data_IF_019649472126
#
_entry.id   IF_019649472126
#
_cell.length_a   1.000
_cell.length_b   1.000
_cell.length_c   1.000
_cell.angle_alpha   90.00
_cell.angle_beta   90.00
_cell.angle_gamma   90.00
#
_symmetry.space_group_name_H-M   'P 1'
#
loop_
_entity.id
_entity.type
_entity.pdbx_description
1 polymer ?
#
# COMPACT_ATOMS: atom_id res chain seq x y z
N UNK A 1 23.90 20.29 -27.07
CA UNK A 1 24.63 19.61 -25.74
C UNK A 1 23.73 18.91 -25.04
N UNK A 2 24.33 17.95 -24.05
CA UNK A 2 23.24 17.26 -23.10
C UNK A 2 23.14 17.24 -22.09
N UNK A 3 22.67 17.75 -20.93
CA UNK A 3 22.59 17.80 -20.07
C UNK A 3 22.47 16.27 -19.30
N UNK A 4 23.86 15.77 -18.91
CA UNK A 4 23.92 14.54 -17.78
C UNK A 4 23.47 15.17 -16.53
N UNK A 5 22.14 15.42 -15.98
CA UNK A 5 21.55 15.25 -15.29
C UNK A 5 21.61 14.07 -14.44
N UNK A 6 22.82 13.62 -13.20
CA UNK A 6 22.51 12.55 -12.68
C UNK A 6 21.15 12.80 -11.50
N UNK A 7 20.14 12.21 -11.80
CA UNK A 7 18.91 12.43 -11.09
C UNK A 7 19.51 11.57 -9.89
N UNK A 8 20.03 11.94 -8.55
CA UNK A 8 19.99 11.68 -7.04
C UNK A 8 18.34 10.39 -7.16
N UNK A 9 18.51 8.79 -7.33
CA UNK A 9 17.38 8.19 -7.32
C UNK A 9 17.38 8.21 -5.53
N UNK A 10 16.50 8.71 -5.45
CA UNK A 10 15.74 9.17 -3.68
C UNK A 10 14.82 7.94 -3.59
N UNK A 11 15.07 7.56 -2.61
CA UNK A 11 13.89 6.88 -1.77
C UNK A 11 12.50 6.63 -2.55
N UNK A 12 12.21 7.99 -2.06
CA UNK A 12 10.91 8.66 -2.65
C UNK A 12 10.25 8.25 -4.27
N UNK A 13 11.53 8.23 -4.47
CA UNK A 13 11.45 7.59 -6.10
C UNK A 13 10.81 6.56 -6.74
N UNK A 14 11.95 5.56 -6.29
CA UNK A 14 11.08 3.93 -5.94
C UNK A 14 9.85 4.38 -5.43
N UNK A 15 9.83 4.59 -4.05
CA UNK A 15 8.57 4.56 -3.44
C UNK A 15 6.96 4.97 -4.68
N UNK A 16 7.53 5.74 -5.36
CA UNK A 16 6.82 5.92 -6.50
C UNK A 16 6.07 5.39 -7.74
N UNK A 17 7.46 4.57 -7.98
CA UNK A 17 7.28 3.52 -9.40
C UNK A 17 6.76 2.61 -8.72
N UNK A 18 6.90 1.79 -7.38
CA UNK A 18 6.65 0.59 -6.62
C UNK A 18 5.06 1.04 -6.99
N UNK A 19 4.29 2.34 -7.01
CA UNK A 19 3.07 2.52 -6.25
C UNK A 19 1.96 2.64 -8.10
N UNK A 20 3.34 3.40 -8.59
CA UNK A 20 2.37 3.32 -10.41
C UNK A 20 2.49 1.40 -11.18
N UNK A 21 3.63 0.82 -10.69
CA UNK A 21 3.67 -0.48 -10.73
C UNK A 21 1.72 -1.23 -10.50
N UNK A 22 1.30 -1.02 -9.67
CA UNK A 22 0.63 -1.49 -8.99
C UNK A 22 -0.76 -0.59 -9.33
N UNK A 23 -0.63 0.62 -9.77
CA UNK A 23 -1.85 1.26 -11.15
C UNK A 23 -1.87 0.38 -12.06
N UNK A 24 -0.92 0.13 -12.45
CA UNK A 24 -1.20 -0.21 -14.20
C UNK A 24 -1.62 -1.66 -14.08
N UNK A 25 -0.59 -2.43 -13.26
CA UNK A 25 -0.99 -4.20 -12.88
C UNK A 25 -2.53 -3.99 -12.71
N UNK A 26 -2.91 -3.24 -11.65
CA UNK A 26 -5.17 -2.81 -11.97
C UNK A 26 -5.96 -2.16 -12.60
N UNK A 27 -5.14 -2.33 -14.05
CA UNK A 27 -5.49 -1.74 -15.23
C UNK A 27 -6.05 -0.09 -14.95
N UNK A 28 -5.50 0.90 -14.26
CA UNK A 28 -5.25 1.74 -14.18
C UNK A 28 -6.88 2.30 -13.63
N UNK A 29 -6.85 2.05 -12.42
CA UNK A 29 -8.75 2.05 -11.44
C UNK A 29 -8.83 3.86 -11.66
N UNK A 30 -9.94 4.07 -12.35
CA UNK A 30 -10.79 5.22 -12.21
C UNK A 30 -10.62 5.82 -11.19
N UNK A 31 -11.13 5.31 -10.23
CA UNK A 31 -11.01 6.02 -8.76
C UNK A 31 -9.99 5.83 -8.04
N UNK A 32 -8.91 5.50 -8.05
CA UNK A 32 -7.55 5.81 -7.89
C UNK A 32 -6.93 7.02 -7.34
N UNK A 33 -7.13 6.94 -5.96
CA UNK A 33 -6.35 8.13 -5.52
C UNK A 33 -4.88 7.99 -4.44
N UNK A 34 -4.08 8.94 -4.70
CA UNK A 34 -3.06 8.61 -3.93
C UNK A 34 -3.14 9.39 -2.51
N UNK A 35 -2.37 8.99 -1.78
CA UNK A 35 -1.85 9.67 -0.42
C UNK A 35 -3.08 9.83 0.41
N UNK A 36 -4.05 9.14 0.37
CA UNK A 36 -5.66 9.56 0.84
C UNK A 36 -5.35 8.64 2.73
N UNK A 37 -6.27 10.30 3.01
CA UNK A 37 -6.16 9.67 5.03
C UNK A 37 -7.78 9.58 5.11
N UNK A 38 -7.57 8.82 6.03
CA UNK A 38 -8.40 7.98 6.69
C UNK A 38 -8.38 8.26 8.07
N UNK A 39 -9.86 8.42 8.87
CA UNK A 39 -9.81 9.11 9.85
C UNK A 39 -10.66 8.80 10.44
N UNK A 40 -10.89 8.22 12.05
CA UNK A 40 -11.97 8.23 13.23
C UNK A 40 -11.50 8.91 14.03
N UNK A 41 -12.00 10.10 14.35
CA UNK A 41 -11.96 11.41 15.37
C UNK A 41 -12.00 10.54 16.90
N UNK A 42 -10.44 10.87 17.36
CA UNK A 42 -10.27 10.45 18.41
C UNK A 42 -9.86 8.88 19.21
N UNK A 43 -10.00 8.04 17.42
CA UNK A 43 -9.82 6.77 17.26
C UNK A 43 -8.60 6.30 16.86
N UNK A 44 -8.06 7.05 15.21
CA UNK A 44 -7.58 5.95 14.19
C UNK A 44 -7.33 7.37 13.17
N UNK A 45 -6.38 7.18 12.65
CA UNK A 45 -5.45 8.28 11.82
C UNK A 45 -4.37 7.43 10.86
N UNK A 46 -4.70 7.28 9.64
CA UNK A 46 -3.65 6.88 8.67
C UNK A 46 -3.72 7.23 7.60
N UNK A 47 -2.49 7.29 6.83
CA UNK A 47 -2.15 7.99 5.02
C UNK A 47 -1.87 6.74 4.75
N UNK A 48 -2.60 6.17 3.63
CA UNK A 48 -2.70 5.31 2.26
C UNK A 48 -1.73 5.43 1.17
N UNK A 49 -0.84 4.43 1.01
CA UNK A 49 -0.07 5.16 -0.31
C UNK A 49 -1.12 5.59 -1.78
N UNK A 50 -1.90 4.24 -2.00
CA UNK A 50 -3.44 4.98 -2.39
C UNK A 50 -4.54 3.80 -2.23
N UNK A 51 -5.39 4.36 -2.57
CA UNK A 51 -6.71 3.83 -2.44
C UNK A 51 -7.63 3.79 -3.84
N UNK A 52 -8.50 2.82 -3.72
CA UNK A 52 -9.33 2.57 -5.20
C UNK A 52 -10.16 1.91 -4.58
N UNK A 53 -11.72 1.77 -5.38
CA UNK A 53 -12.51 1.31 -5.54
C UNK A 53 -12.87 -0.04 -6.75
N UNK A 54 -12.52 -1.39 -6.31
CA UNK A 54 -13.63 -2.06 -7.34
C UNK A 54 -14.54 -2.84 -6.96
N UNK A 55 -16.16 -3.26 -7.88
CA UNK A 55 -17.23 -3.67 -7.13
C UNK A 55 -17.23 -3.37 -6.07
N UNK A 56 -17.39 -2.28 -5.84
CA UNK A 56 -18.24 -1.52 -4.67
C UNK A 56 -17.11 -2.05 -3.62
N UNK A 57 -15.74 -2.34 -3.50
CA UNK A 57 -15.03 -2.73 -2.12
C UNK A 57 -13.71 -2.17 -2.40
N UNK A 58 -13.45 -1.72 -0.81
CA UNK A 58 -11.80 -0.57 -1.21
C UNK A 58 -10.78 -1.74 -1.33
N UNK A 59 -9.90 -1.26 -1.83
CA UNK A 59 -8.29 -1.62 -2.40
C UNK A 59 -7.74 -0.97 -1.59
N UNK A 60 -7.05 -0.98 -0.86
CA UNK A 60 -6.27 0.02 0.07
C UNK A 60 -5.08 -0.62 -0.34
N UNK A 61 -3.63 0.48 -0.89
CA UNK A 61 -2.43 0.33 -1.38
C UNK A 61 -1.28 0.79 -0.68
N UNK A 62 -0.62 -0.10 -0.28
CA UNK A 62 0.32 -0.12 0.52
C UNK A 62 1.97 -0.30 -0.05
N UNK A 63 3.11 0.33 -0.23
CA UNK A 63 4.33 0.32 -0.79
C UNK A 63 5.51 0.18 0.42
N UNK A 64 6.36 -0.97 0.39
CA UNK A 64 6.76 -1.29 1.65
C UNK A 64 8.50 -1.81 0.54
N UNK A 65 9.29 -0.94 0.66
CA UNK A 65 10.46 -0.59 0.20
C UNK A 65 11.56 -0.26 1.39
N UNK A 66 11.56 0.81 1.67
CA UNK A 66 12.88 0.50 3.01
C UNK A 66 11.83 0.57 4.51
N UNK A 67 10.89 0.71 4.91
CA UNK A 67 10.13 1.12 5.71
C UNK A 67 10.67 0.01 7.05
N UNK A 68 10.81 -0.09 8.39
CA UNK A 68 10.85 -0.85 9.65
C UNK A 68 9.42 -1.66 9.55
N UNK A 69 9.85 -2.99 9.27
CA UNK A 69 8.85 -3.37 9.55
C UNK A 69 8.02 -3.61 10.83
N UNK A 70 8.22 -2.60 11.87
CA UNK A 70 7.71 -2.15 13.19
C UNK A 70 6.37 -1.17 12.63
N UNK A 71 6.88 0.14 11.74
CA UNK A 71 5.94 0.68 10.36
C UNK A 71 5.09 -0.07 9.94
N UNK A 72 4.90 -0.79 9.11
CA UNK A 72 3.91 -2.11 8.75
C UNK A 72 2.84 -2.02 9.94
N UNK A 73 3.27 -2.87 10.90
CA UNK A 73 2.70 -3.47 11.60
C UNK A 73 2.00 -2.32 12.35
N UNK A 74 2.34 -1.03 12.59
CA UNK A 74 1.61 -0.37 12.94
C UNK A 74 0.58 0.26 12.30
N UNK A 75 0.35 0.19 11.07
CA UNK A 75 0.01 0.73 9.90
C UNK A 75 -1.18 0.05 9.96
N UNK A 76 -0.84 -1.93 10.24
CA UNK A 76 -1.93 -2.82 10.08
C UNK A 76 -2.65 -3.10 11.40
N UNK A 77 -2.16 -2.34 12.70
CA UNK A 77 -2.62 -2.33 14.12
C UNK A 77 -4.01 -1.05 13.38
N UNK A 78 -3.89 -0.07 12.83
CA UNK A 78 -4.71 1.24 12.68
C UNK A 78 -5.60 0.71 11.67
N UNK A 79 -5.22 -0.03 10.41
CA UNK A 79 -6.08 -1.01 9.54
C UNK A 79 -7.14 -1.54 10.34
N UNK A 80 -6.78 -2.52 11.27
CA UNK A 80 -7.78 -3.55 11.97
C UNK A 80 -9.02 -2.23 12.91
N UNK A 81 -8.60 -1.42 13.67
CA UNK A 81 -9.49 -0.22 14.68
C UNK A 81 -10.00 0.29 13.04
N UNK A 82 -9.84 0.90 11.93
CA UNK A 82 -10.63 0.79 11.05
C UNK A 82 -11.86 0.08 10.43
N UNK A 83 -11.67 -1.33 10.98
CA UNK A 83 -12.46 -2.44 10.12
C UNK A 83 -13.12 -2.36 11.39
N UNK A 84 -12.22 -2.32 12.54
CA UNK A 84 -13.80 -2.28 13.80
C UNK A 84 -14.70 -1.73 14.25
N UNK A 85 -13.94 -0.28 13.56
CA UNK A 85 -14.78 1.22 13.98
C UNK A 85 -15.94 0.99 12.27
N UNK A 86 -16.18 -0.30 11.87
CA UNK A 86 -17.28 -0.09 10.37
C UNK A 86 -17.41 0.91 9.62
N UNK A 87 -16.42 1.46 9.31
CA UNK A 87 -15.37 2.50 8.00
C UNK A 87 -15.69 1.81 7.14
N UNK A 88 -15.79 0.58 6.71
CA UNK A 88 -16.14 -0.18 5.36
C UNK A 88 -17.04 -1.03 5.46
N UNK A 89 -17.65 -0.38 4.17
CA UNK A 89 -19.58 -0.92 3.52
C UNK A 89 -18.99 -3.01 3.99
N UNK A 90 -17.61 -3.25 2.96
CA UNK A 90 -16.94 -4.36 3.10
C UNK A 90 -15.78 -4.67 3.23
N UNK A 91 -15.22 -5.72 4.08
CA UNK A 91 -14.20 -5.67 4.75
C UNK A 91 -13.01 -4.69 3.66
N UNK A 92 -11.86 -4.56 3.49
CA UNK A 92 -11.18 -3.96 2.48
C UNK A 92 -10.39 -5.47 1.93
N UNK A 93 -10.02 -4.88 0.78
CA UNK A 93 -8.51 -5.37 0.60
C UNK A 93 -6.89 -5.22 0.74
N UNK A 94 -6.80 -5.97 0.54
CA UNK A 94 -5.17 -4.94 1.22
C UNK A 94 -4.06 -5.58 0.10
N UNK A 95 -3.33 -4.55 -0.73
CA UNK A 95 -2.64 -4.75 -1.57
C UNK A 95 -0.93 -4.02 -1.23
N UNK A 96 -0.03 -5.13 -1.07
CA UNK A 96 1.18 -4.86 -0.91
C UNK A 96 2.19 -5.08 -1.95
N UNK A 97 3.16 -3.85 -2.14
CA UNK A 97 4.55 -4.25 -2.64
C UNK A 97 5.78 -3.80 -1.69
N UNK A 98 6.34 -5.00 -1.87
CA UNK A 98 7.72 -5.13 -1.00
C UNK A 98 9.00 -6.03 -2.02
N UNK A 99 10.02 -5.67 -1.57
CA UNK A 99 11.04 -6.16 -1.90
C UNK A 99 11.87 -7.13 -2.27
N UNK A 100 11.60 -7.93 -0.97
CA UNK A 100 12.13 -9.01 -1.01
C UNK A 100 11.24 -10.47 -0.43
N UNK A 101 11.58 -11.70 -0.70
CA UNK A 101 10.22 -12.72 -0.15
C UNK A 101 10.26 -12.68 1.41
N UNK A 102 11.41 -12.63 2.19
CA UNK A 102 11.77 -12.31 3.87
C UNK A 102 10.30 -11.61 4.60
N UNK A 103 10.26 -10.02 3.37
CA UNK A 103 9.47 -9.22 3.38
C UNK A 103 7.77 -9.57 3.11
N UNK A 104 7.89 -10.27 2.19
CA UNK A 104 6.20 -11.35 1.42
C UNK A 104 5.76 -11.98 2.87
N UNK A 105 6.64 -12.94 3.25
CA UNK A 105 6.39 -13.78 4.29
C UNK A 105 5.98 -13.00 5.81
N UNK A 106 6.97 -12.10 5.66
CA UNK A 106 6.30 -10.98 7.09
C UNK A 106 4.96 -10.01 7.11
N UNK A 107 5.08 -10.20 6.21
CA UNK A 107 3.64 -9.07 5.62
C UNK A 107 2.76 -10.42 5.44
N UNK A 108 2.71 -11.00 4.95
CA UNK A 108 1.13 -12.22 5.24
C UNK A 108 1.13 -12.63 6.51
N UNK A 109 2.05 -12.77 7.14
CA UNK A 109 1.60 -12.98 8.83
C UNK A 109 0.95 -11.59 9.49
N UNK A 110 1.22 -10.40 9.05
CA UNK A 110 0.07 -9.19 9.36
C UNK A 110 -1.05 -8.92 8.77
N UNK A 111 -1.13 -9.39 8.10
CA UNK A 111 -2.46 -9.76 7.08
C UNK A 111 -3.13 -11.14 7.52
N UNK A 112 -2.51 -12.56 8.35
CA UNK A 112 -3.81 -13.16 8.71
C UNK A 112 -4.96 -12.78 9.28
N UNK A 113 -5.97 -13.58 8.63
CA UNK A 113 -7.39 -13.09 8.80
C UNK A 113 -7.91 -11.82 7.83
N UNK A 114 -6.88 -11.32 6.95
CA UNK A 114 -7.64 -10.33 6.30
C UNK A 114 -6.97 -10.53 4.58
N UNK A 115 -7.86 -10.03 3.76
CA UNK A 115 -7.83 -10.45 2.43
C UNK A 115 -6.69 -9.82 2.16
N UNK A 116 -5.55 -10.15 1.55
CA UNK A 116 -4.57 -9.61 1.00
C UNK A 116 -3.58 -10.00 0.13
N UNK A 117 -3.20 -9.34 -0.92
CA UNK A 117 -2.40 -9.49 -2.16
C UNK A 117 -0.99 -9.03 -2.16
N UNK A 118 0.33 -9.44 -1.99
CA UNK A 118 1.42 -9.55 -1.28
C UNK A 118 2.13 -9.26 -2.77
N UNK A 119 2.94 -8.37 -3.54
CA UNK A 119 3.44 -8.68 -4.58
C UNK A 119 4.98 -7.59 -3.83
N UNK A 120 6.10 -9.03 -4.79
CA UNK A 120 7.72 -7.90 -5.06
C UNK A 120 7.90 -7.90 -6.42
N UNK A 121 9.01 -7.32 -6.32
CA UNK A 121 9.88 -6.49 -7.55
C UNK A 121 9.84 -7.76 -8.69
N UNK A 122 10.17 -9.36 -8.53
CA UNK A 122 10.06 -9.92 -9.67
C UNK A 122 8.39 -10.57 -9.98
N UNK A 123 7.50 -9.63 -9.28
CA UNK A 123 5.79 -9.72 -9.89
C UNK A 123 5.40 -9.15 -10.74
N UNK A 124 6.66 -8.33 -11.35
CA UNK A 124 6.66 -7.16 -12.37
C UNK A 124 7.69 -7.11 -13.52
N UNK A 125 8.73 -7.91 -12.76
CA UNK A 125 9.73 -7.74 -13.91
C UNK A 125 9.89 -9.20 -14.52
#
# INVERSE_FOLDING_TARGET
MGSKKILKRSNQFRHYIMRNDIYIAFECPKTWKQEVKMNVTGIVSIITDALFTDNGRYHIVEVDHEQKMSANRIKMQKYRKLIECNVFEKPPKFIWYTTTEYRRKNLQKLCEGLDCNIFTVTDFH
#
